data_IF_138538716260
#
_entry.id   IF_138538716260
#
_cell.length_a   1.000
_cell.length_b   1.000
_cell.length_c   1.000
_cell.angle_alpha   90.00
_cell.angle_beta   90.00
_cell.angle_gamma   90.00
#
_symmetry.space_group_name_H-M   'P 1'
#
loop_
_entity.id
_entity.type
_entity.pdbx_description
1 polymer ?
#
# COMPACT_ATOMS: atom_id res chain seq x y z
N UNK A 1 -10.19 -26.00 -5.60
CA UNK A 1 -9.08 -25.32 -5.32
C UNK A 1 -9.68 -23.77 -5.58
N UNK A 2 -10.75 -23.69 -6.92
CA UNK A 2 -11.26 -21.93 -6.98
C UNK A 2 -11.66 -21.33 -5.58
N UNK A 3 -12.62 -22.35 -4.62
CA UNK A 3 -13.23 -21.74 -3.49
C UNK A 3 -12.44 -20.85 -2.18
N UNK A 4 -11.10 -21.77 -2.37
CA UNK A 4 -10.01 -20.60 -0.97
C UNK A 4 -9.16 -19.85 -1.69
N UNK A 5 -9.14 -19.39 -3.02
CA UNK A 5 -8.48 -18.29 -3.27
C UNK A 5 -9.19 -17.24 -3.56
N UNK A 6 -10.53 -16.86 -3.31
CA UNK A 6 -11.76 -16.35 -3.18
C UNK A 6 -11.80 -15.60 -1.62
N UNK A 7 -11.48 -16.98 -0.74
CA UNK A 7 -11.99 -16.61 0.55
C UNK A 7 -10.23 -15.97 1.11
N UNK A 8 -9.41 -16.03 0.68
CA UNK A 8 -8.20 -15.55 0.63
C UNK A 8 -8.11 -14.11 0.71
N UNK A 9 -8.76 -13.74 -0.92
CA UNK A 9 -8.88 -12.19 -1.24
C UNK A 9 -9.82 -11.64 -1.06
N UNK A 10 -11.03 -12.22 -0.31
CA UNK A 10 -11.71 -11.50 0.51
C UNK A 10 -11.59 -10.74 1.76
N UNK A 11 -10.64 -12.05 2.52
CA UNK A 11 -10.46 -11.19 3.77
C UNK A 11 -9.32 -10.38 3.34
N UNK A 12 -8.31 -10.20 3.07
CA UNK A 12 -7.63 -8.99 2.32
C UNK A 12 -8.30 -7.79 2.22
N UNK A 13 -9.11 -8.15 1.00
CA UNK A 13 -10.05 -7.18 0.96
C UNK A 13 -10.56 -6.57 1.98
N UNK A 14 -10.94 -7.02 3.15
CA UNK A 14 -11.53 -6.43 4.27
C UNK A 14 -10.84 -5.46 4.83
N UNK A 15 -9.30 -6.32 5.27
CA UNK A 15 -8.55 -5.88 6.15
C UNK A 15 -7.77 -4.56 5.32
N UNK A 16 -7.72 -4.47 4.12
CA UNK A 16 -7.63 -3.11 3.37
C UNK A 16 -8.53 -2.20 3.60
N UNK A 17 -9.97 -2.22 3.12
CA UNK A 17 -11.24 -1.38 3.87
C UNK A 17 -10.80 -0.93 5.11
N UNK A 18 -10.29 -1.98 6.23
CA UNK A 18 -10.39 -1.16 7.21
C UNK A 18 -9.19 -0.02 7.84
N UNK A 19 -8.43 -0.83 6.94
CA UNK A 19 -6.69 0.19 7.23
C UNK A 19 -7.14 1.59 6.21
N UNK A 20 -7.77 1.30 4.95
CA UNK A 20 -8.48 2.78 4.54
C UNK A 20 -9.19 3.85 4.94
N UNK A 21 -9.96 3.30 5.79
CA UNK A 21 -10.84 3.76 7.13
C UNK A 21 -9.65 4.81 8.34
N UNK A 22 -8.83 3.81 8.58
CA UNK A 22 -7.86 4.27 9.43
C UNK A 22 -7.14 5.35 8.83
N UNK A 23 -6.42 5.24 7.56
CA UNK A 23 -6.10 6.06 6.75
C UNK A 23 -6.53 7.58 6.49
N UNK A 24 -7.91 7.03 6.20
CA UNK A 24 -8.99 8.45 6.25
C UNK A 24 -9.00 8.79 7.46
N UNK A 25 -9.32 8.23 8.58
CA UNK A 25 -9.62 9.54 9.69
C UNK A 25 -8.70 9.97 9.91
N UNK A 26 -7.28 9.15 9.55
CA UNK A 26 -5.63 10.01 10.28
C UNK A 26 -5.50 11.20 9.39
N UNK A 27 -5.54 11.16 8.11
CA UNK A 27 -5.52 12.47 7.38
C UNK A 27 -7.00 13.90 7.26
N UNK A 28 -8.16 13.40 7.96
CA UNK A 28 -8.87 13.78 8.35
C UNK A 28 -9.67 14.91 7.03
N UNK A 29 -9.45 13.80 5.55
CA UNK A 29 -10.06 14.58 4.55
C UNK A 29 -10.78 13.58 3.97
N UNK A 30 -11.49 13.53 2.36
CA UNK A 30 -12.35 12.90 1.71
C UNK A 30 -11.21 12.14 0.66
N UNK A 31 -10.92 11.18 1.29
CA UNK A 31 -10.08 10.02 0.05
C UNK A 31 -10.78 9.65 -0.86
N UNK A 32 -10.32 8.95 -2.19
CA UNK A 32 -11.11 7.96 -2.97
C UNK A 32 -10.23 6.79 -2.61
N UNK A 33 -11.50 6.11 -2.40
CA UNK A 33 -10.70 4.37 -2.70
C UNK A 33 -10.46 3.53 -4.38
N UNK A 34 -9.52 3.61 -4.38
CA UNK A 34 -8.98 2.87 -5.82
C UNK A 34 -9.62 3.57 -6.85
N UNK A 35 -8.82 4.72 -7.00
CA UNK A 35 -9.34 5.78 -7.91
C UNK A 35 -8.66 5.36 -9.52
N UNK A 36 -9.76 5.48 -10.44
CA UNK A 36 -8.70 5.42 -11.70
C UNK A 36 -8.01 6.54 -12.57
N UNK A 37 -6.95 7.08 -12.17
CA UNK A 37 -6.41 8.03 -12.77
C UNK A 37 -5.46 7.73 -14.05
N UNK A 38 -6.24 8.36 -14.94
CA UNK A 38 -5.45 8.34 -16.28
C UNK A 38 -4.01 8.85 -16.42
N UNK A 39 -3.27 8.22 -16.50
CA UNK A 39 -1.67 8.32 -17.35
C UNK A 39 -1.25 7.92 -18.23
N UNK A 40 -1.28 9.01 -19.38
CA UNK A 40 -1.33 8.69 -20.94
C UNK A 40 -2.02 8.12 -21.22
N UNK A 41 -1.91 6.80 -22.15
CA UNK A 41 -3.15 6.36 -22.55
C UNK A 41 -3.11 4.83 -22.05
N UNK A 42 -2.91 5.36 -20.55
CA UNK A 42 -3.42 4.21 -19.17
C UNK A 42 -4.04 4.23 -18.13
N UNK A 43 -4.32 3.99 -17.63
CA UNK A 43 -4.54 4.28 -16.05
C UNK A 43 -3.72 3.37 -15.08
N UNK A 44 -3.83 3.98 -14.08
CA UNK A 44 -3.14 3.72 -12.36
C UNK A 44 -4.97 3.52 -11.35
N UNK A 45 -4.34 2.79 -10.69
CA UNK A 45 -5.54 2.82 -9.13
C UNK A 45 -4.66 2.69 -7.95
N UNK A 46 -4.42 3.55 -7.68
CA UNK A 46 -3.65 3.75 -6.02
C UNK A 46 -4.53 2.93 -5.15
N UNK A 47 -4.46 2.48 -4.01
CA UNK A 47 -5.54 2.48 -2.89
C UNK A 47 -5.98 3.70 -2.13
N UNK A 48 -5.61 4.75 -2.39
CA UNK A 48 -6.12 5.95 -2.14
C UNK A 48 -5.59 7.39 -2.45
N UNK A 49 -6.21 8.19 -3.11
CA UNK A 49 -6.13 9.36 -3.67
C UNK A 49 -7.06 10.31 -3.20
N UNK A 50 -6.67 11.75 -3.27
CA UNK A 50 -7.39 12.81 -2.97
C UNK A 50 -6.51 13.81 -4.43
N UNK A 51 -7.33 14.29 -4.65
CA UNK A 51 -7.09 15.49 -6.34
C UNK A 51 -6.96 16.51 -5.77
N UNK A 52 -7.64 17.01 -4.79
CA UNK A 52 -7.84 18.60 -4.72
C UNK A 52 -6.86 18.54 -2.96
N UNK A 53 -6.39 18.11 -2.50
CA UNK A 53 -5.57 17.83 -1.24
C UNK A 53 -3.95 17.87 -2.06
N UNK A 54 -3.66 16.99 -3.57
CA UNK A 54 -2.67 16.77 -3.95
C UNK A 54 -2.24 15.58 -3.43
N UNK A 55 -2.53 14.43 -2.78
CA UNK A 55 -2.63 13.18 -1.82
C UNK A 55 -2.89 11.72 -2.68
N UNK A 56 -1.57 11.05 -2.69
CA UNK A 56 -1.74 9.97 -3.39
C UNK A 56 -0.83 8.55 -2.44
N UNK A 57 -1.44 7.38 -2.44
CA UNK A 57 -0.57 6.78 -1.58
C UNK A 57 -1.44 4.97 -1.37
N UNK A 58 -0.81 3.83 -1.15
CA UNK A 58 -0.93 2.88 -1.43
C UNK A 58 -0.79 1.63 0.09
N UNK A 59 -1.38 0.88 -0.09
CA UNK A 59 -1.49 0.25 1.62
C UNK A 59 -1.09 -1.54 1.29
N UNK A 60 -0.04 -1.25 2.09
CA UNK A 60 0.87 -2.59 2.52
C UNK A 60 0.48 -3.47 3.32
N UNK A 61 -0.74 -3.79 3.66
CA UNK A 61 -0.70 -4.93 4.93
C UNK A 61 -0.27 -6.17 5.13
N UNK A 62 0.90 -6.36 4.62
CA UNK A 62 1.64 -7.59 4.74
C UNK A 62 2.15 -7.44 6.21
N UNK A 63 2.13 -9.13 6.94
CA UNK A 63 2.46 -9.01 8.25
C UNK A 63 3.36 -9.95 8.26
N UNK A 64 4.56 -9.93 8.96
CA UNK A 64 5.77 -10.42 9.08
C UNK A 64 6.73 -10.23 8.18
N UNK A 65 8.01 -11.16 8.49
CA UNK A 65 9.57 -10.83 7.73
C UNK A 65 8.79 -10.59 5.83
N UNK A 66 9.94 -9.17 5.70
CA UNK A 66 9.80 -8.65 3.80
C UNK A 66 10.00 -9.83 3.01
N UNK A 67 9.34 -10.19 1.90
CA UNK A 67 9.80 -11.02 0.84
C UNK A 67 10.39 -10.04 -0.18
N UNK A 68 11.49 -9.84 -1.47
CA UNK A 68 11.83 -9.49 -2.24
C UNK A 68 10.97 -8.87 -3.27
N UNK A 69 9.90 -10.06 -3.17
CA UNK A 69 8.40 -9.54 -4.21
C UNK A 69 7.76 -8.22 -3.81
N UNK A 70 7.77 -8.20 -2.38
CA UNK A 70 6.93 -6.81 -1.50
C UNK A 70 8.16 -6.07 -2.13
N UNK A 71 9.39 -5.50 -1.98
CA UNK A 71 9.76 -4.54 -2.44
C UNK A 71 9.75 -4.52 -3.75
N UNK A 72 9.61 -5.05 -4.54
CA UNK A 72 9.36 -5.10 -6.42
C UNK A 72 8.01 -4.40 -6.47
N UNK A 73 7.01 -4.46 -5.44
CA UNK A 73 5.91 -4.02 -5.82
C UNK A 73 5.77 -2.68 -5.21
N UNK A 74 6.03 -2.40 -3.96
CA UNK A 74 6.59 -0.48 -3.31
C UNK A 74 7.46 0.08 -4.26
N UNK A 75 8.62 -0.64 -4.59
CA UNK A 75 8.89 0.76 -5.81
C UNK A 75 8.40 0.43 -7.13
N UNK A 76 7.77 -0.70 -7.75
CA UNK A 76 7.00 -0.20 -8.73
C UNK A 76 5.79 1.17 -8.36
N UNK A 77 4.76 1.24 -7.37
CA UNK A 77 4.23 1.45 -6.88
C UNK A 77 4.68 3.40 -6.51
N UNK A 78 5.94 3.41 -6.29
CA UNK A 78 6.78 4.72 -5.97
C UNK A 78 6.85 5.11 -7.66
N UNK A 79 7.18 4.33 -8.53
CA UNK A 79 7.21 4.55 -10.13
C UNK A 79 6.10 5.25 -10.39
N UNK A 80 4.83 4.85 -10.27
CA UNK A 80 3.79 4.80 -10.65
C UNK A 80 3.29 6.34 -10.00
N UNK A 81 3.36 6.58 -8.64
CA UNK A 81 3.51 7.90 -8.74
C UNK A 81 4.25 9.03 -8.45
N UNK A 82 5.42 8.56 -8.63
CA UNK A 82 6.36 9.51 -9.55
C UNK A 82 5.85 10.01 -10.91
N UNK A 83 5.36 9.13 -11.91
CA UNK A 83 4.95 9.18 -13.03
C UNK A 83 3.84 10.31 -13.26
N UNK A 84 3.18 10.04 -12.44
CA UNK A 84 1.45 11.06 -12.13
C UNK A 84 2.04 12.14 -11.86
N UNK A 85 3.14 12.61 -10.85
CA UNK A 85 3.82 13.56 -10.53
C UNK A 85 4.37 14.43 -11.80
N UNK A 86 5.10 13.84 -12.82
CA UNK A 86 5.63 14.01 -14.14
C UNK A 86 5.23 14.22 -14.92
N UNK A 87 3.69 13.77 -15.05
CA UNK A 87 2.76 13.54 -15.89
C UNK A 87 1.86 15.01 -16.13
N UNK A 88 1.56 15.08 -14.58
CA UNK A 88 0.32 16.62 -13.98
C UNK A 88 1.62 17.75 -13.92
N UNK A 89 2.82 17.83 -13.89
CA UNK A 89 3.28 19.04 -13.55
C UNK A 89 3.49 19.14 -12.25
N UNK A 90 2.70 18.47 -11.23
CA UNK A 90 2.29 18.96 -9.95
C UNK A 90 2.63 17.71 -8.82
N UNK A 91 3.57 18.13 -7.39
CA UNK A 91 4.00 17.25 -6.41
C UNK A 91 2.59 16.99 -5.73
N UNK A 92 3.00 16.14 -5.09
CA UNK A 92 1.75 14.85 -4.30
C UNK A 92 2.70 14.56 -3.05
N UNK A 93 1.84 14.75 -2.11
CA UNK A 93 2.12 14.07 -0.64
C UNK A 93 1.85 12.73 -1.03
N UNK A 94 2.99 11.85 -0.88
CA UNK A 94 3.11 10.24 -1.30
C UNK A 94 3.22 9.49 -0.42
N UNK A 95 2.24 9.00 0.13
CA UNK A 95 2.08 7.88 1.19
C UNK A 95 2.22 6.62 1.03
N UNK A 96 3.17 5.69 1.77
CA UNK A 96 3.24 4.52 1.55
C UNK A 96 2.45 3.96 3.35
N UNK A 97 1.76 2.91 3.82
CA UNK A 97 0.95 2.58 4.48
C UNK A 97 1.57 1.32 4.66
N UNK A 98 2.12 1.02 5.92
CA UNK A 98 2.37 -0.36 6.30
C UNK A 98 1.67 -1.06 7.64
N UNK A 99 1.51 -2.21 8.19
CA UNK A 99 0.68 -2.47 9.20
C UNK A 99 1.77 -3.51 10.10
N UNK A 100 2.96 -3.95 9.48
CA UNK A 100 3.99 -4.22 10.42
C UNK A 100 5.12 -3.93 10.50
N UNK A 101 5.82 -3.50 11.74
CA UNK A 101 6.61 -3.24 12.54
C UNK A 101 8.27 -3.38 11.50
N UNK A 102 8.55 -4.63 10.92
CA UNK A 102 10.01 -5.04 10.22
C UNK A 102 9.39 -4.55 8.73
N UNK A 103 8.43 -4.50 8.01
CA UNK A 103 8.13 -3.48 7.16
C UNK A 103 8.73 -2.63 6.83
N UNK A 104 7.89 -1.84 8.28
CA UNK A 104 8.47 0.20 8.68
C UNK A 104 9.92 0.31 8.75
N UNK A 105 10.78 -0.89 9.35
CA UNK A 105 12.04 -0.58 9.95
C UNK A 105 13.05 -0.97 8.62
N UNK A 106 12.56 -1.82 7.95
CA UNK A 106 13.39 -2.10 6.49
C UNK A 106 12.99 -0.86 5.25
N UNK A 107 12.02 0.10 5.50
CA UNK A 107 11.73 1.31 4.83
C UNK A 107 11.98 2.19 5.19
N UNK A 108 12.57 2.40 6.26
CA UNK A 108 13.10 3.68 7.08
C UNK A 108 14.93 3.04 6.82
N UNK A 109 15.35 1.62 6.03
CA UNK A 109 16.38 1.35 7.22
C UNK A 109 17.52 1.96 5.66
N UNK A 110 18.64 1.01 5.11
CA UNK A 110 19.85 1.75 4.33
C UNK A 110 19.64 1.13 3.18
N UNK A 111 18.81 0.45 2.90
CA UNK A 111 18.67 0.19 1.78
C UNK A 111 18.45 1.02 0.39
N UNK A 112 18.72 0.47 -0.65
CA UNK A 112 17.95 1.52 -1.92
C UNK A 112 16.87 1.87 -2.01
N UNK A 113 16.15 0.88 -1.57
CA UNK A 113 14.48 1.66 -1.94
C UNK A 113 14.24 2.51 -0.82
N UNK A 114 14.98 2.44 0.90
CA UNK A 114 15.06 3.42 1.52
C UNK A 114 15.62 4.84 1.33
N UNK A 115 16.42 4.48 0.99
CA UNK A 115 17.14 5.97 0.00
C UNK A 115 16.36 6.54 -0.80
N UNK A 116 15.57 5.78 -2.08
CA UNK A 116 14.68 6.19 -2.40
C UNK A 116 13.33 6.48 -2.13
N UNK A 117 12.94 6.35 -0.73
CA UNK A 117 11.66 7.01 0.03
C UNK A 117 12.01 8.25 0.40
N UNK A 118 13.20 8.59 0.67
CA UNK A 118 14.08 9.60 1.51
C UNK A 118 13.87 10.91 0.43
N UNK A 119 15.00 10.49 -1.11
CA UNK A 119 15.10 10.87 -2.19
C UNK A 119 13.90 11.45 -2.40
N UNK A 120 12.91 10.74 -2.49
CA UNK A 120 11.41 11.14 -3.36
C UNK A 120 10.53 11.64 -2.14
N UNK A 121 10.28 12.03 -1.55
CA UNK A 121 9.82 12.30 -0.20
C UNK A 121 8.33 12.03 0.12
N UNK A 122 9.14 10.20 0.27
CA UNK A 122 7.97 9.24 0.23
C UNK A 122 7.58 9.26 1.67
N UNK A 123 6.67 9.39 2.47
CA UNK A 123 6.38 9.48 3.99
C UNK A 123 5.55 8.13 4.04
N UNK A 124 6.24 7.55 4.20
CA UNK A 124 5.52 5.85 5.51
C UNK A 124 5.10 5.94 6.63
N UNK A 125 4.34 5.84 6.97
CA UNK A 125 2.91 5.73 7.83
C UNK A 125 3.16 4.15 8.45
N UNK A 126 2.80 4.07 9.46
CA UNK A 126 2.18 2.52 10.58
C UNK A 126 1.06 3.14 10.60
N UNK A 127 -0.14 2.03 10.41
CA UNK A 127 -1.03 1.88 10.97
C UNK A 127 -1.25 0.76 11.49
N UNK A 128 -1.76 1.20 13.10
CA UNK A 128 -1.85 -0.01 14.05
C UNK A 128 -3.09 -0.69 13.98
N UNK A 129 -2.95 -2.09 13.56
CA UNK A 129 -4.32 -2.81 13.53
C UNK A 129 -4.89 -3.74 14.65
N UNK A 130 -6.02 -4.12 14.57
CA UNK A 130 -6.20 -5.05 16.18
C UNK A 130 -5.97 -6.36 16.02
N UNK A 131 -5.44 -7.11 17.15
CA UNK A 131 -5.17 -8.20 16.88
C UNK A 131 -6.05 -9.10 16.16
N UNK A 132 -7.45 -9.25 16.60
CA UNK A 132 -8.18 -10.26 15.56
C UNK A 132 -7.58 -9.57 13.97
N UNK A 133 -7.67 -8.60 13.42
CA UNK A 133 -7.43 -8.43 11.97
C UNK A 133 -5.87 -8.71 11.37
N UNK A 134 -5.03 -9.01 12.48
CA UNK A 134 -3.80 -9.45 12.23
C UNK A 134 -3.68 -10.81 12.09
N UNK A 135 -4.73 -11.10 13.20
CA UNK A 135 -4.47 -12.97 12.85
C UNK A 135 -5.04 -13.28 11.76
N UNK A 136 -6.36 -12.39 11.06
CA UNK A 136 -6.74 -13.04 10.03
C UNK A 136 -5.79 -12.80 8.69
N UNK A 137 -5.23 -11.75 9.21
CA UNK A 137 -3.96 -11.50 7.39
C UNK A 137 -2.94 -12.63 7.64
N UNK A 138 -2.98 -12.74 8.69
CA UNK A 138 -1.57 -14.22 8.92
C UNK A 138 -1.93 -15.14 8.75
N UNK A 139 -3.40 -15.71 8.49
CA UNK A 139 -4.10 -16.56 8.19
C UNK A 139 -4.46 -16.95 6.64
N UNK A 140 -5.19 -15.27 6.03
CA UNK A 140 -4.77 -15.33 4.47
C UNK A 140 -3.83 -15.66 3.95
N UNK A 141 -2.46 -14.76 4.13
CA UNK A 141 -1.24 -15.16 3.71
C UNK A 141 -0.76 -16.29 3.79
N UNK A 142 -0.91 -17.19 4.85
CA UNK A 142 -0.83 -18.88 4.85
C UNK A 142 -1.46 -19.90 4.05
N UNK A 143 -2.94 -19.24 3.49
CA UNK A 143 -3.38 -19.96 2.95
C UNK A 143 -2.99 -19.69 1.31
N UNK A 144 -2.42 -18.30 1.03
CA UNK A 144 -1.96 -17.99 -0.47
C UNK A 144 -0.55 -18.54 -0.72
N UNK A 145 0.42 -18.38 0.35
CA UNK A 145 1.47 -19.50 0.45
C UNK A 145 1.85 -20.78 -0.14
N UNK A 146 0.54 -21.52 0.48
CA UNK A 146 0.21 -22.87 0.16
C UNK A 146 -0.62 -23.19 -1.65
N UNK A 147 -1.00 -21.83 -2.23
CA UNK A 147 -1.65 -22.30 -3.64
C UNK A 147 -0.01 -21.62 -4.35
N UNK A 148 0.45 -21.18 -4.03
CA UNK A 148 1.32 -20.36 -5.08
C UNK A 148 3.15 -21.39 -4.50
N UNK A 149 3.07 -22.60 -4.35
CA UNK A 149 4.01 -23.37 -4.26
C UNK A 149 4.21 -23.93 -4.75
#
# INVERSE_FOLDING_TARGET
MEKEEKSSSIEQQMAEQVIFQKVNDWLGIELVENAKIFVGNTFMQPDFYSKADGIIGEIFAHIGKPKKAQDNKISNDILKMLLLEKIEGKIYRKIIVVCDEDEMKKLKGTSVLAECIRQFDIEVKMIEIETDLRDTLIEAQKRQRMVNA
#
